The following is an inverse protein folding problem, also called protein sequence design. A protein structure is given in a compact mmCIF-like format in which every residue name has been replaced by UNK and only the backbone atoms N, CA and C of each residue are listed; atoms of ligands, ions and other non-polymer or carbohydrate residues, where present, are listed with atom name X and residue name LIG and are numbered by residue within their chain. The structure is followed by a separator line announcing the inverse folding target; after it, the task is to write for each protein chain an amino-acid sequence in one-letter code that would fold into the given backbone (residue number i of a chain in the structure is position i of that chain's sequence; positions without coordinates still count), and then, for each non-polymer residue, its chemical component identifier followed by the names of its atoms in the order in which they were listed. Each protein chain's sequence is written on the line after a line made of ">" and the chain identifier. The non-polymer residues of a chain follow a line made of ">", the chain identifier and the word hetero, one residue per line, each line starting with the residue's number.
data_IF_358539706244
#
_entry.id   IF_358539706244
#
_cell.length_a   1.000
_cell.length_b   1.000
_cell.length_c   1.000
_cell.angle_alpha   90.00
_cell.angle_beta   90.00
_cell.angle_gamma   90.00
#
_symmetry.space_group_name_H-M   'P 1'
#
loop_
_entity.id
_entity.type
_entity.pdbx_description
1 polymer ?
#
# COMPACT_ATOMS: atom_id res chain seq x y z
N UNK A 1 26.67 -58.85 33.90
CA UNK A 1 26.81 -57.93 32.99
C UNK A 1 25.13 -56.84 32.69
N UNK A 2 25.96 -55.95 32.86
CA UNK A 2 24.76 -54.78 32.29
C UNK A 2 25.56 -53.60 31.68
N UNK A 3 25.26 -53.53 30.70
CA UNK A 3 25.29 -52.55 29.31
C UNK A 3 24.29 -51.39 29.78
N UNK A 4 25.20 -49.75 30.24
CA UNK A 4 24.23 -48.87 30.51
C UNK A 4 24.64 -47.97 29.03
N UNK A 5 23.19 -47.92 28.62
CA UNK A 5 23.04 -47.20 27.70
C UNK A 5 23.80 -45.59 27.53
N UNK A 6 24.71 -45.43 26.22
CA UNK A 6 24.82 -43.82 26.35
C UNK A 6 24.04 -43.58 25.24
N UNK A 7 23.72 -41.79 26.32
CA UNK A 7 23.03 -41.11 24.97
C UNK A 7 23.68 -40.70 23.74
N UNK A 8 23.15 -40.58 22.50
CA UNK A 8 23.84 -39.99 21.24
C UNK A 8 22.71 -39.25 20.38
N UNK A 9 22.26 -38.10 21.91
CA UNK A 9 21.45 -37.01 20.93
C UNK A 9 22.59 -36.61 19.85
N UNK A 10 21.63 -36.74 18.59
CA UNK A 10 22.11 -36.61 17.38
C UNK A 10 21.77 -35.08 16.88
N UNK A 11 22.40 -34.06 17.12
CA UNK A 11 21.99 -32.42 16.75
C UNK A 11 21.75 -32.63 14.65
N UNK A 12 20.43 -32.47 14.45
CA UNK A 12 20.66 -32.07 13.15
C UNK A 12 19.47 -30.61 13.27
N UNK A 13 20.14 -29.24 12.80
CA UNK A 13 20.54 -28.47 12.33
C UNK A 13 19.44 -27.67 11.61
N UNK A 14 19.36 -26.39 11.86
CA UNK A 14 18.50 -25.35 11.24
C UNK A 14 18.04 -25.51 10.43
N UNK A 15 16.61 -25.02 10.13
CA UNK A 15 16.02 -24.71 9.27
C UNK A 15 15.28 -23.65 9.91
N UNK A 16 15.69 -22.46 9.63
CA UNK A 16 14.96 -20.71 10.04
C UNK A 16 16.50 -20.37 9.55
N UNK A 17 16.53 -19.80 7.99
CA UNK A 17 16.96 -18.84 7.22
C UNK A 17 16.56 -19.27 5.93
N UNK A 18 15.39 -19.26 5.45
CA UNK A 18 14.78 -18.29 4.36
C UNK A 18 14.17 -16.76 5.30
N UNK A 19 15.08 -16.17 4.82
CA UNK A 19 14.93 -14.64 4.86
C UNK A 19 13.78 -14.38 4.45
N UNK A 20 12.68 -14.27 4.97
CA UNK A 20 11.33 -13.90 4.41
C UNK A 20 11.88 -12.14 4.66
N UNK A 21 12.07 -11.20 3.63
CA UNK A 21 11.82 -9.94 4.19
C UNK A 21 10.59 -9.70 4.59
N UNK A 22 10.93 -8.95 5.66
CA UNK A 22 9.39 -8.82 6.56
C UNK A 22 9.14 -7.76 5.69
N UNK A 23 7.52 -8.01 5.19
CA UNK A 23 6.53 -7.06 4.69
C UNK A 23 6.66 -5.67 5.22
N UNK A 24 6.88 -4.95 4.79
CA UNK A 24 7.33 -3.12 5.14
C UNK A 24 5.52 -2.79 4.62
N UNK A 25 4.95 -2.12 6.13
CA UNK A 25 3.73 -2.03 6.32
C UNK A 25 3.79 -0.30 6.57
N UNK A 26 3.12 0.87 5.33
CA UNK A 26 2.93 1.95 5.67
C UNK A 26 1.12 2.26 6.01
N UNK A 27 1.15 3.64 6.66
CA UNK A 27 -0.60 4.38 6.38
C UNK A 27 -0.15 5.02 5.40
N UNK A 28 -1.46 5.10 4.57
CA UNK A 28 -1.38 6.05 3.75
C UNK A 28 -2.44 7.26 4.25
N UNK A 29 -2.04 8.24 3.84
CA UNK A 29 -2.85 9.63 3.81
C UNK A 29 -3.09 10.50 2.93
N UNK A 30 -3.84 11.01 2.69
CA UNK A 30 -4.15 11.90 1.18
C UNK A 30 -2.97 12.98 1.75
N UNK A 31 -2.57 13.38 0.45
CA UNK A 31 -1.59 14.61 0.48
C UNK A 31 -2.27 15.97 0.73
N UNK A 32 -1.87 17.06 0.93
CA UNK A 32 -2.10 18.65 1.44
C UNK A 32 -1.98 19.24 0.07
N UNK A 33 -2.67 20.37 0.19
CA UNK A 33 -2.48 21.51 -0.87
C UNK A 33 -3.13 22.88 0.27
N UNK A 34 -2.04 24.12 0.53
CA UNK A 34 -2.70 25.05 1.06
C UNK A 34 -3.44 24.86 2.57
N UNK A 35 -2.80 23.65 2.91
CA UNK A 35 -3.23 23.05 4.59
C UNK A 35 -4.57 22.77 4.51
N UNK A 36 -4.90 22.00 3.66
CA UNK A 36 -5.92 21.31 3.63
C UNK A 36 -5.49 19.86 2.81
N UNK A 37 -6.50 18.66 3.37
CA UNK A 37 -6.33 17.75 2.43
C UNK A 37 -7.11 17.45 1.38
N UNK A 38 -6.26 17.18 -0.03
CA UNK A 38 -6.91 17.97 -1.51
C UNK A 38 -7.73 16.41 -1.40
N UNK A 39 -6.42 15.72 -2.04
CA UNK A 39 -7.31 13.96 -2.34
C UNK A 39 -6.05 12.73 -2.39
N UNK A 40 -6.81 11.81 -1.88
CA UNK A 40 -6.19 10.55 -2.15
C UNK A 40 -6.27 9.76 -3.43
N UNK A 41 -7.54 9.98 -3.82
CA UNK A 41 -8.26 9.26 -4.91
C UNK A 41 -8.89 10.47 -5.91
N UNK A 42 -8.59 10.65 -7.11
CA UNK A 42 -9.27 11.74 -7.32
C UNK A 42 -9.49 11.16 -9.11
N UNK A 43 -10.90 11.98 -9.43
CA UNK A 43 -11.71 11.40 -10.69
C UNK A 43 -11.28 12.94 -11.45
N UNK A 44 -10.16 12.92 -12.46
CA UNK A 44 -10.20 14.32 -13.59
C UNK A 44 -10.98 15.24 -13.90
N UNK A 45 -10.38 16.58 -13.77
CA UNK A 45 -11.43 17.65 -14.21
C UNK A 45 -12.56 17.65 -13.19
N UNK A 46 -13.57 18.24 -14.17
CA UNK A 46 -15.01 18.08 -13.72
C UNK A 46 -15.73 16.74 -14.04
N UNK A 47 -15.16 15.55 -14.23
CA UNK A 47 -15.89 14.24 -14.21
C UNK A 47 -15.81 13.74 -12.44
N UNK A 48 -16.97 13.99 -12.05
CA UNK A 48 -17.77 13.51 -11.11
C UNK A 48 -17.94 11.83 -11.29
N UNK A 49 -17.68 10.68 -10.43
CA UNK A 49 -17.92 9.99 -10.14
C UNK A 49 -19.23 9.63 -10.49
N UNK A 50 -20.31 8.86 -10.73
CA UNK A 50 -22.07 8.37 -10.69
C UNK A 50 -22.07 8.49 -9.04
N UNK A 51 -23.31 9.23 -8.85
CA UNK A 51 -23.65 9.16 -7.58
C UNK A 51 -23.20 9.86 -6.34
N UNK A 52 -22.04 10.51 -7.18
CA UNK A 52 -20.98 11.65 -6.11
C UNK A 52 -21.65 12.99 -6.11
N UNK A 53 -22.01 13.65 -4.73
CA UNK A 53 -22.11 14.84 -4.58
C UNK A 53 -21.84 15.89 -3.40
N UNK A 54 -21.81 16.69 -2.96
CA UNK A 54 -21.08 17.89 -2.01
C UNK A 54 -20.28 18.74 -3.07
N UNK A 55 -18.92 19.55 -2.25
CA UNK A 55 -18.03 20.15 -2.55
C UNK A 55 -17.18 19.15 -3.19
N UNK A 56 -16.21 19.54 -4.29
CA UNK A 56 -15.06 18.47 -4.62
C UNK A 56 -15.73 17.10 -4.68
N UNK A 57 -17.15 16.82 -5.39
CA UNK A 57 -17.78 15.49 -5.49
C UNK A 57 -16.67 14.63 -6.20
N UNK A 58 -15.52 14.91 -7.08
CA UNK A 58 -14.38 14.03 -7.70
C UNK A 58 -12.87 13.88 -6.57
N UNK A 59 -12.69 14.47 -5.24
CA UNK A 59 -11.89 14.25 -4.48
C UNK A 59 -12.47 13.20 -3.28
N UNK A 60 -11.34 12.01 -3.38
CA UNK A 60 -12.02 11.19 -2.26
C UNK A 60 -10.42 11.21 -1.45
N UNK A 61 -10.48 11.42 -0.04
CA UNK A 61 -9.59 11.38 0.70
C UNK A 61 -9.54 10.18 2.03
N UNK A 62 -8.22 9.54 1.82
CA UNK A 62 -8.00 8.78 3.10
C UNK A 62 -8.36 9.43 3.97
N UNK A 63 -9.27 9.00 5.06
CA UNK A 63 -9.42 9.43 6.80
C UNK A 63 -7.96 8.54 7.36
N UNK A 64 -7.43 10.02 7.95
CA UNK A 64 -6.30 9.34 8.53
C UNK A 64 -5.87 10.74 9.64
N UNK A 65 -6.53 10.92 10.85
CA UNK A 65 -6.33 11.12 12.06
C UNK A 65 -6.63 9.96 13.13
N UNK A 66 -7.49 8.94 12.72
CA UNK A 66 -7.79 7.54 13.51
C UNK A 66 -7.76 6.19 12.93
N UNK A 67 -8.16 5.39 13.85
CA UNK A 67 -7.04 3.49 12.93
C UNK A 67 -8.29 3.52 12.05
N UNK A 68 -7.69 2.80 10.83
CA UNK A 68 -8.60 2.57 9.47
C UNK A 68 -8.72 3.50 8.87
N UNK A 69 -8.30 3.99 7.68
CA UNK A 69 -8.48 2.57 6.65
C UNK A 69 -7.62 2.68 5.58
N UNK A 70 -6.48 3.63 5.25
CA UNK A 70 -5.37 3.08 4.47
C UNK A 70 -4.24 2.78 4.34
N UNK A 71 -3.73 1.73 4.04
CA UNK A 71 -2.69 0.55 4.21
C UNK A 71 -2.11 0.86 2.63
N UNK A 72 -0.63 0.69 3.17
CA UNK A 72 0.11 0.01 1.96
C UNK A 72 0.97 -0.38 2.49
N UNK A 73 1.45 -1.76 1.80
CA UNK A 73 2.39 -2.87 1.61
C UNK A 73 3.42 -3.77 0.82
N UNK A 74 4.11 -3.34 0.66
CA UNK A 74 5.31 -3.92 0.10
C UNK A 74 5.75 -5.43 0.48
N UNK A 75 5.58 -6.72 0.03
CA UNK A 75 6.25 -7.58 0.46
C UNK A 75 7.52 -8.18 -0.84
N UNK A 76 8.66 -7.95 -0.86
CA UNK A 76 9.15 -8.37 -1.82
C UNK A 76 8.86 -7.75 -2.98
N UNK A 77 8.82 -7.81 -4.00
CA UNK A 77 8.11 -7.39 -5.45
C UNK A 77 6.45 -7.34 -5.38
N UNK A 78 5.67 -7.68 -4.98
CA UNK A 78 4.56 -7.27 -4.52
C UNK A 78 3.93 -6.13 -3.74
N UNK A 79 3.26 -5.33 -4.28
CA UNK A 79 2.69 -4.63 -3.11
C UNK A 79 1.13 -4.22 -3.53
N UNK A 80 0.72 -3.38 -2.05
CA UNK A 80 -0.85 -3.48 -2.60
C UNK A 80 -0.95 -2.36 -1.28
N UNK A 81 -1.93 -1.73 -2.09
CA UNK A 81 -2.79 -0.64 -1.38
C UNK A 81 -4.13 -0.56 -1.43
N UNK A 82 -4.85 -0.75 0.23
CA UNK A 82 -6.20 -0.98 0.43
C UNK A 82 -6.66 0.24 1.16
N UNK A 83 -7.79 0.66 1.27
CA UNK A 83 -9.11 1.07 2.78
C UNK A 83 -9.42 1.71 2.00
N UNK A 84 -10.60 2.53 2.84
CA UNK A 84 -11.25 3.58 2.67
C UNK A 84 -11.49 4.72 2.20
N UNK A 85 -11.52 5.87 1.28
CA UNK A 85 -11.48 6.78 0.91
C UNK A 85 -13.16 7.73 1.27
N UNK A 86 -13.03 8.59 1.25
CA UNK A 86 -14.61 9.77 1.26
C UNK A 86 -14.31 11.03 0.57
N UNK A 87 -15.31 11.46 0.03
CA UNK A 87 -15.13 12.64 -0.27
C UNK A 87 -16.17 13.56 0.75
N UNK A 88 -16.41 14.83 0.22
CA UNK A 88 -16.73 15.93 1.58
C UNK A 88 -18.26 15.42 1.76
N UNK A 89 -19.14 15.23 1.08
CA UNK A 89 -20.24 14.95 1.47
C UNK A 89 -20.27 13.06 2.69
N UNK A 90 -19.22 12.73 2.53
CA UNK A 90 -19.05 11.26 3.46
C UNK A 90 -19.71 10.18 2.40
N UNK A 91 -19.67 10.28 1.25
CA UNK A 91 -19.97 9.02 0.52
C UNK A 91 -18.33 8.28 0.05
N UNK A 92 -18.44 6.95 -0.17
CA UNK A 92 -17.10 6.78 0.12
C UNK A 92 -16.80 5.20 -0.62
N UNK A 93 -15.86 5.08 -0.87
CA UNK A 93 -14.90 3.49 -1.55
C UNK A 93 -14.21 2.87 -0.88
N UNK A 94 -14.65 1.64 -0.75
CA UNK A 94 -13.10 0.21 -0.77
C UNK A 94 -12.22 0.73 -1.38
N UNK A 95 -11.11 0.91 -1.28
CA UNK A 95 -9.97 1.11 -2.60
C UNK A 95 -9.22 0.05 -2.49
N UNK A 96 -9.26 -1.04 -3.63
CA UNK A 96 -8.24 -2.12 -3.70
C UNK A 96 -6.92 -2.52 -4.95
N UNK A 97 -6.16 -2.46 -4.45
CA UNK A 97 -4.76 -1.92 -5.62
C UNK A 97 -3.52 -2.95 -5.56
N UNK A 98 -3.85 -3.97 -6.51
CA UNK A 98 -2.40 -4.91 -6.67
C UNK A 98 -2.04 -4.56 -7.13
N UNK A 99 -0.33 -4.69 -7.02
CA UNK A 99 0.91 -4.31 -8.10
C UNK A 99 2.29 -5.03 -8.12
N UNK A 100 2.73 -5.29 -8.81
CA UNK A 100 3.94 -6.16 -8.88
C UNK A 100 5.31 -4.94 -9.56
N UNK A 101 6.27 -5.20 -9.14
CA UNK A 101 7.19 -4.13 -9.47
C UNK A 101 8.04 -4.54 -10.94
N UNK A 102 8.45 -3.58 -11.22
CA UNK A 102 8.55 -3.62 -12.77
C UNK A 102 9.88 -2.66 -12.63
N UNK A 103 10.73 -2.76 -13.87
CA UNK A 103 11.77 -1.86 -14.09
C UNK A 103 11.90 -0.47 -14.38
N UNK A 104 12.62 0.89 -13.41
CA UNK A 104 12.43 1.91 -13.92
C UNK A 104 11.70 2.21 -15.26
N UNK A 105 10.57 3.05 -15.59
CA UNK A 105 9.76 3.24 -16.80
C UNK A 105 10.65 4.62 -17.47
N UNK A 106 11.67 5.42 -17.18
CA UNK A 106 11.74 6.94 -17.62
C UNK A 106 11.35 7.93 -17.60
N UNK A 107 9.77 7.94 -17.24
CA UNK A 107 8.98 8.51 -16.71
C UNK A 107 7.97 8.50 -15.89
N UNK A 108 7.93 9.73 -15.17
CA UNK A 108 7.49 9.88 -13.66
C UNK A 108 6.38 10.94 -14.06
N UNK A 109 5.23 10.77 -13.11
CA UNK A 109 4.30 11.56 -12.41
C UNK A 109 4.97 12.56 -10.72
N UNK A 110 5.73 13.82 -11.52
CA UNK A 110 6.59 14.47 -10.61
C UNK A 110 5.88 16.10 -10.17
N UNK A 111 6.18 15.89 -8.40
CA UNK A 111 5.57 17.42 -8.64
C UNK A 111 6.17 18.52 -9.54
N UNK A 112 5.59 19.58 -9.67
CA UNK A 112 6.40 20.48 -10.40
C UNK A 112 7.59 21.13 -9.64
N UNK A 113 8.81 20.93 -10.58
CA UNK A 113 9.75 21.24 -10.31
C UNK A 113 11.10 20.73 -9.96
N UNK A 114 10.23 19.13 -9.80
CA UNK A 114 10.76 18.24 -9.06
C UNK A 114 12.36 17.52 -9.90
N UNK A 115 13.74 18.27 -9.34
CA UNK A 115 15.01 17.92 -10.11
C UNK A 115 15.84 16.85 -8.93
N UNK A 116 15.23 16.17 -8.03
CA UNK A 116 15.41 15.15 -7.30
C UNK A 116 15.86 13.68 -7.53
N UNK A 117 16.82 12.95 -6.46
CA UNK A 117 17.13 12.01 -6.53
C UNK A 117 16.16 10.86 -6.68
N UNK A 118 15.98 9.38 -7.70
CA UNK A 118 14.89 8.89 -8.01
C UNK A 118 15.47 7.47 -8.18
N UNK A 119 16.96 7.39 -7.67
CA UNK A 119 17.55 6.14 -7.62
C UNK A 119 17.26 5.12 -6.63
N UNK A 120 16.53 5.49 -5.88
CA UNK A 120 15.97 4.88 -4.42
C UNK A 120 14.12 4.61 -4.46
N UNK A 121 13.76 5.06 -5.45
CA UNK A 121 12.59 4.86 -6.03
C UNK A 121 11.87 3.39 -7.15
N UNK A 122 10.88 2.93 -6.17
CA UNK A 122 10.39 1.61 -7.15
C UNK A 122 9.36 1.80 -7.56
N UNK A 123 8.83 0.95 -9.06
CA UNK A 123 8.18 1.21 -9.72
C UNK A 123 7.54 -0.29 -10.04
N UNK A 124 5.81 0.10 -9.96
CA UNK A 124 5.04 -0.99 -10.58
C UNK A 124 4.04 -1.02 -11.34
N UNK A 125 3.47 -1.98 -11.86
CA UNK A 125 2.31 -2.25 -12.41
C UNK A 125 1.27 -2.82 -11.57
N UNK A 126 -0.06 -2.75 -12.23
CA UNK A 126 -1.14 -3.37 -11.77
C UNK A 126 -0.77 -4.95 -12.20
N UNK A 127 -1.01 -5.67 -10.74
CA UNK A 127 -0.92 -6.69 -11.20
C UNK A 127 -2.01 -7.21 -11.66
N UNK A 128 -2.17 -8.06 -13.17
CA UNK A 128 -3.15 -8.57 -13.93
C UNK A 128 -3.63 -9.52 -13.50
N UNK A 129 -2.91 -10.33 -12.54
CA UNK A 129 -3.70 -12.01 -12.40
C UNK A 129 -4.51 -11.56 -10.99
N UNK A 130 -4.94 -10.29 -9.93
CA UNK A 130 -5.84 -9.92 -9.44
C UNK A 130 -6.61 -8.90 -9.81
N UNK A 131 -8.32 -8.41 -9.08
CA UNK A 131 -8.54 -7.31 -10.06
C UNK A 131 -8.08 -6.34 -8.97
N UNK A 132 -8.12 -5.26 -9.28
CA UNK A 132 -7.58 -3.97 -8.75
C UNK A 132 -9.38 -3.08 -8.95
N UNK A 133 -9.64 -2.58 -7.99
CA UNK A 133 -10.64 -2.12 -7.87
C UNK A 133 -11.02 -1.05 -6.75
N UNK A 134 -12.48 -0.35 -7.03
CA UNK A 134 -13.28 0.79 -5.64
C UNK A 134 -14.43 0.17 -5.83
N UNK A 135 -14.83 0.03 -4.78
CA UNK A 135 -16.31 -0.68 -4.10
C UNK A 135 -16.85 0.21 -3.50
N UNK A 136 -18.08 0.42 -4.12
CA UNK A 136 -18.71 1.73 -2.95
C UNK A 136 -19.36 1.24 -1.36
N UNK A 137 -19.04 2.38 -0.45
CA UNK A 137 -18.95 1.90 0.86
C UNK A 137 -20.17 1.81 0.80
N UNK A 138 -21.06 0.70 2.45
CA UNK A 138 -22.40 0.71 2.70
C UNK A 138 -22.83 2.39 2.78
N UNK A 139 -23.96 2.82 2.93
CA UNK A 139 -24.44 4.29 2.76
C UNK A 139 -23.69 4.99 2.12
N UNK A 140 -23.16 4.76 0.89
CA UNK A 140 -23.16 5.38 -0.61
C UNK A 140 -23.32 5.08 -1.80
N UNK A 141 -24.63 4.06 -1.61
CA UNK A 141 -25.12 2.93 -3.04
C UNK A 141 -25.56 4.07 -4.18
N UNK A 142 -25.71 5.15 -4.03
CA UNK A 142 -25.82 5.88 -5.18
C UNK A 142 -24.46 5.88 -5.81
N UNK A 143 -23.35 5.62 -5.87
CA UNK A 143 -21.92 5.55 -6.21
C UNK A 143 -21.84 4.26 -6.78
N UNK A 144 -21.09 4.25 -8.04
CA UNK A 144 -20.62 3.19 -9.15
C UNK A 144 -19.66 2.48 -8.73
N UNK A 145 -19.26 1.26 -8.63
CA UNK A 145 -18.19 0.39 -8.47
C UNK A 145 -17.21 0.61 -10.04
N UNK A 146 -15.90 0.59 -9.54
CA UNK A 146 -14.78 0.66 -10.64
C UNK A 146 -13.57 -0.55 -10.93
N UNK A 147 -12.98 -0.77 -11.56
CA UNK A 147 -12.30 -1.20 -11.99
C UNK A 147 -10.99 -0.40 -12.54
N UNK A 148 -10.35 -0.46 -11.68
CA UNK A 148 -8.61 0.27 -11.90
C UNK A 148 -7.97 -0.24 -12.73
N UNK A 149 -7.40 0.73 -13.77
CA UNK A 149 -6.09 0.51 -14.48
C UNK A 149 -5.49 1.18 -14.62
N UNK A 150 -4.21 1.11 -15.16
CA UNK A 150 -2.95 1.93 -15.38
C UNK A 150 -3.53 2.97 -16.46
N UNK A 151 -3.30 4.16 -16.37
CA UNK A 151 -3.50 5.24 -17.34
C UNK A 151 -2.04 5.07 -18.87
N UNK A 152 -2.30 4.11 -19.79
CA UNK A 152 -1.41 4.00 -20.89
C UNK A 152 0.17 3.49 -20.35
N UNK A 153 1.08 2.90 -21.14
CA UNK A 153 2.11 2.77 -21.26
C UNK A 153 2.83 4.37 -21.52
N UNK A 154 3.41 5.25 -20.73
CA UNK A 154 4.01 4.79 -19.57
C UNK A 154 4.40 4.96 -18.07
N UNK A 155 3.61 5.34 -17.48
CA UNK A 155 3.23 5.90 -16.15
C UNK A 155 2.77 4.63 -15.62
N UNK A 156 4.16 4.12 -15.03
CA UNK A 156 3.79 3.49 -13.62
C UNK A 156 4.03 4.13 -12.56
N UNK A 157 2.96 2.91 -11.51
CA UNK A 157 2.76 3.27 -9.95
C UNK A 157 4.62 3.84 -9.30
N UNK A 158 4.47 4.84 -9.06
CA UNK A 158 5.96 5.48 -8.26
C UNK A 158 5.76 4.98 -6.69
N UNK A 159 7.00 4.49 -5.92
CA UNK A 159 6.95 4.67 -4.51
C UNK A 159 8.65 5.26 -4.54
N UNK A 160 8.44 5.83 -3.51
CA UNK A 160 9.92 6.61 -2.75
C UNK A 160 9.48 8.26 -2.17
N UNK A 161 10.77 8.14 -1.60
CA UNK A 161 10.49 9.41 -1.08
C UNK A 161 10.81 10.62 -2.44
N UNK A 162 9.87 11.67 -2.47
CA UNK A 162 9.64 12.15 -3.49
C UNK A 162 8.62 11.78 -4.34
N UNK A 163 8.23 10.62 -4.42
CA UNK A 163 7.43 10.15 -5.74
C UNK A 163 5.96 10.54 -5.21
N UNK A 164 5.54 11.08 -4.08
CA UNK A 164 4.23 12.06 -4.42
C UNK A 164 4.39 13.45 -5.02
N UNK A 165 3.08 13.99 -6.22
CA UNK A 165 3.54 14.63 -7.28
C UNK A 165 2.72 15.85 -6.50
N UNK A 166 3.00 16.16 -5.48
CA UNK A 166 2.69 17.46 -4.80
C UNK A 166 3.50 17.83 -3.74
N UNK A 167 3.96 16.84 -2.70
CA UNK A 167 5.19 17.19 -1.74
C UNK A 167 6.21 16.27 -2.11
N UNK A 168 7.55 16.57 -2.24
CA UNK A 168 9.07 16.51 -3.19
C UNK A 168 8.99 15.82 -1.66
N UNK A 169 8.88 16.56 -0.58
CA UNK A 169 9.91 16.49 0.63
C UNK A 169 9.28 14.60 1.49
N UNK A 170 8.15 13.70 1.00
CA UNK A 170 7.88 13.03 1.73
C UNK A 170 7.84 11.80 0.75
N UNK A 171 7.82 10.73 2.09
CA UNK A 171 7.84 9.11 1.53
C UNK A 171 6.44 9.37 1.09
N UNK A 172 5.88 8.76 -0.58
CA UNK A 172 4.61 8.61 -1.02
C UNK A 172 4.32 7.84 -2.11
N UNK A 173 3.48 7.80 -2.46
CA UNK A 173 2.93 7.39 -4.13
C UNK A 173 1.91 7.32 -5.06
N UNK A 174 2.58 7.74 -6.08
CA UNK A 174 1.56 8.41 -7.04
C UNK A 174 1.62 7.61 -8.88
N UNK A 175 0.67 7.89 -9.03
CA UNK A 175 0.47 6.99 -10.63
C UNK A 175 -1.24 8.08 -11.08
N UNK A 176 -0.95 8.00 -12.40
CA UNK A 176 -2.55 7.99 -13.18
C UNK A 176 -2.97 6.87 -13.63
N UNK A 177 -4.39 6.78 -13.68
CA UNK A 177 -5.11 5.59 -13.44
C UNK A 177 -6.21 5.99 -14.15
N UNK A 178 -7.09 4.89 -15.47
CA UNK A 178 -8.95 5.14 -15.40
C UNK A 178 -9.64 4.10 -14.41
N UNK A 179 -10.65 4.53 -14.29
CA UNK A 179 -11.72 4.27 -13.42
C UNK A 179 -12.71 3.89 -14.13
N UNK A 180 -12.73 2.74 -14.32
CA UNK A 180 -14.06 2.18 -15.45
C UNK A 180 -15.00 1.63 -14.92
N UNK A 181 -16.26 1.75 -14.90
CA UNK A 181 -17.35 1.42 -14.09
C UNK A 181 -17.71 0.35 -14.83
N UNK A 182 -17.94 -0.91 -13.41
CA UNK A 182 -18.41 -1.88 -13.32
C UNK A 182 -19.96 -2.79 -14.05
N UNK A 183 -19.53 -3.67 -14.76
CA UNK A 183 -21.26 -3.58 -15.62
C UNK A 183 -22.32 -3.89 -14.73
N UNK A 184 -21.99 -4.20 -13.30
CA UNK A 184 -23.07 -4.24 -12.71
C UNK A 184 -23.56 -2.81 -11.80
N UNK A 185 -23.02 -1.79 -12.30
CA UNK A 185 -23.18 -0.27 -12.20
C UNK A 185 -23.65 0.40 -13.43
N UNK A 186 -23.31 0.19 -14.12
CA UNK A 186 -24.00 0.47 -15.60
C UNK A 186 -24.70 -0.16 -15.96
N UNK A 187 -25.66 -0.13 -17.06
CA UNK A 187 -26.68 -0.59 -17.52
C UNK A 187 -26.27 -1.37 -18.61
N UNK A 188 -25.50 -2.30 -18.41
CA UNK A 188 -24.64 -3.22 -19.56
C UNK A 188 -23.93 -2.44 -21.23
N UNK A 189 -24.69 -1.29 -21.45
CA UNK A 189 -24.05 -0.32 -22.88
C UNK A 189 -23.81 0.93 -22.07
N UNK A 190 -22.63 1.16 -22.14
CA UNK A 190 -22.32 2.54 -21.88
C UNK A 190 -21.70 2.61 -20.74
N UNK A 191 -21.04 2.16 -19.92
CA UNK A 191 -20.23 1.94 -18.70
C UNK A 191 -19.34 3.16 -19.06
N UNK A 192 -19.08 4.16 -18.42
CA UNK A 192 -18.08 5.31 -18.59
C UNK A 192 -16.37 4.70 -17.64
N UNK A 193 -15.66 5.22 -18.41
CA UNK A 193 -14.42 5.59 -17.86
C UNK A 193 -13.96 6.83 -18.00
N UNK A 194 -13.49 6.77 -16.64
CA UNK A 194 -12.88 7.94 -15.94
C UNK A 194 -11.57 8.05 -15.81
N UNK A 195 -10.36 9.12 -16.29
CA UNK A 195 -9.14 9.76 -16.15
C UNK A 195 -8.98 9.99 -14.74
N UNK A 196 -8.07 9.43 -13.67
CA UNK A 196 -7.77 10.35 -12.54
C UNK A 196 -6.46 10.25 -11.89
N UNK A 197 -6.28 9.93 -10.80
CA UNK A 197 -4.76 9.41 -9.86
C UNK A 197 -5.01 9.19 -8.58
N UNK A 198 -3.91 8.16 -8.67
CA UNK A 198 -3.68 7.93 -6.76
C UNK A 198 -2.63 8.91 -6.69
N UNK A 199 -2.79 9.48 -5.61
CA UNK A 199 -1.77 10.28 -4.90
C UNK A 199 -1.52 10.51 -3.46
N UNK A 200 -1.02 9.76 -2.75
CA UNK A 200 -0.51 9.34 -0.94
C UNK A 200 0.30 9.99 -0.77
N UNK A 201 0.50 10.29 0.76
CA UNK A 201 1.65 10.40 1.80
C UNK A 201 1.72 8.89 2.37
N UNK A 202 2.74 9.05 2.46
CA UNK A 202 3.00 7.12 3.27
C UNK A 202 3.82 7.49 4.54
N UNK A 203 3.27 6.88 5.80
CA UNK A 203 4.01 6.55 7.01
C UNK A 203 4.51 5.23 7.27
N UNK A 204 5.69 5.09 7.74
CA UNK A 204 5.87 3.29 8.26
C UNK A 204 5.10 3.52 9.34
N UNK A 205 4.91 2.01 9.45
CA UNK A 205 3.58 1.55 10.80
C UNK A 205 4.93 1.14 11.68
N UNK A 206 5.18 1.85 12.98
CA UNK A 206 6.14 1.10 13.83
C UNK A 206 6.12 -0.32 13.84
N UNK A 207 7.04 -1.27 13.59
CA UNK A 207 6.64 -2.81 14.56
C UNK A 207 6.47 -2.71 15.96
N UNK A 208 5.75 -3.20 16.83
CA UNK A 208 5.31 -3.42 18.24
C UNK A 208 6.78 -3.97 18.25
N UNK A 209 6.64 -2.65 19.54
CA UNK A 209 8.55 -3.24 20.22
C UNK A 209 8.36 -4.76 20.66
N UNK A 210 7.69 -5.16 21.07
CA UNK A 210 7.50 -6.35 21.67
C UNK A 210 8.53 -7.97 20.53
N UNK A 211 8.26 -7.87 19.26
CA UNK A 211 9.07 -8.80 18.15
C UNK A 211 10.10 -8.23 18.54
N UNK A 212 11.12 -7.37 18.01
CA UNK A 212 12.42 -7.14 18.50
C UNK A 212 12.97 -7.58 19.68
N UNK A 213 12.11 -7.36 21.30
CA UNK A 213 12.24 -7.98 22.28
C UNK A 213 12.49 -8.71 22.90
N UNK A 214 11.31 -9.72 21.84
CA UNK A 214 11.21 -11.16 21.71
C UNK A 214 12.09 -12.04 21.59
N UNK A 215 12.54 -11.80 20.03
CA UNK A 215 14.15 -11.97 19.84
C UNK A 215 15.19 -12.19 20.97
N UNK A 216 15.24 -10.65 21.52
CA UNK A 216 16.30 -10.22 22.08
C UNK A 216 16.00 -11.87 23.46
N UNK A 217 14.85 -11.61 23.96
CA UNK A 217 14.71 -12.06 25.24
C UNK A 217 14.84 -13.55 25.15
N UNK A 218 14.57 -14.41 24.00
CA UNK A 218 15.06 -15.66 23.12
C UNK A 218 15.96 -16.09 23.59
N UNK A 219 16.91 -14.88 22.63
CA UNK A 219 18.35 -14.96 22.79
C UNK A 219 19.03 -14.67 23.79
N UNK A 220 18.97 -13.91 25.02
CA UNK A 220 19.34 -13.87 26.32
C UNK A 220 19.17 -15.39 26.67
N UNK A 221 18.37 -15.35 26.87
CA UNK A 221 17.72 -17.25 27.68
C UNK A 221 18.92 -18.63 27.30
N UNK A 222 18.65 -18.11 25.74
CA UNK A 222 19.88 -19.31 25.05
C UNK A 222 20.94 -19.30 25.58
N UNK A 223 21.60 -18.09 25.64
CA UNK A 223 23.10 -17.97 26.22
C UNK A 223 23.61 -18.27 27.62
N UNK A 224 22.53 -17.80 28.39
CA UNK A 224 22.29 -18.00 29.77
C UNK A 224 22.32 -19.84 30.07
N UNK A 225 21.37 -20.55 29.21
CA UNK A 225 21.41 -22.16 29.61
C UNK A 225 22.45 -22.10 28.92
N UNK A 226 23.15 -22.01 27.74
CA UNK A 226 24.32 -22.70 27.34
C UNK A 226 25.80 -22.33 28.38
N UNK A 227 25.82 -21.27 28.86
CA UNK A 227 26.47 -21.05 29.59
C UNK A 227 26.75 -22.02 31.02
N UNK A 228 25.61 -22.26 31.80
CA UNK A 228 24.90 -22.86 32.62
C UNK A 228 25.40 -24.58 32.34
N UNK A 229 25.37 -25.01 31.35
CA UNK A 229 25.62 -26.31 30.55
C UNK A 229 27.20 -26.61 30.20
N UNK A 230 28.11 -25.56 30.47
CA UNK A 230 29.57 -25.50 30.11
C UNK A 230 30.30 -25.35 31.52
N UNK A 231 29.75 -25.30 32.48
CA UNK A 231 30.35 -25.00 34.13
C UNK A 231 29.77 -26.18 34.84
N UNK A 232 29.22 -27.39 34.18
CA UNK A 232 29.02 -28.87 35.22
C UNK A 232 29.45 -29.82 33.68
#
# INVERSE_FOLDING_TARGET
>A
MFFKSTVAAAAVTLMLAAGSAAASTYKAFSHYEGGQPEHSVWFSGNSNPSGSSGSKPNHFTFENALPGHGIFAVNGNEATLTGNVRNAAGEGFFVEVYMSEVADPGTYKDAPGYAGDRSDWRFFELDVTKSSMMTALAGSEALGSYDISLRGDPLKVQFGIGANDKDATLLGLSTWIDFTEKPQSCAQTGCRSYAGDINIVLSQVPVPAAMPLLLAGLGGMAFVGRRRRSKR
#
